data_IF_420574233218
#
_entry.id   IF_420574233218
#
_cell.length_a   1.000
_cell.length_b   1.000
_cell.length_c   1.000
_cell.angle_alpha   90.00
_cell.angle_beta   90.00
_cell.angle_gamma   90.00
#
_symmetry.space_group_name_H-M   'P 1'
#
loop_
_entity.id
_entity.type
_entity.pdbx_description
1 polymer ?
#
# COMPACT_ATOMS: atom_id res chain seq x y z
N UNK A 1 15.62 -6.48 -19.21
CA UNK A 1 15.96 -5.34 -18.21
C UNK A 1 15.24 -5.09 -17.17
N UNK A 2 15.27 -5.47 -15.85
CA UNK A 2 14.52 -5.36 -14.72
C UNK A 2 14.50 -3.69 -14.43
N UNK A 3 13.12 -3.22 -13.74
CA UNK A 3 12.92 -1.93 -13.67
C UNK A 3 13.75 -1.75 -12.13
N UNK A 4 14.22 -0.41 -11.82
CA UNK A 4 15.08 -0.48 -9.86
C UNK A 4 13.92 -0.48 -9.43
N UNK A 5 14.49 -1.03 -8.43
CA UNK A 5 13.24 -1.28 -7.39
C UNK A 5 13.62 -0.82 -5.94
N UNK A 6 12.84 -0.78 -4.73
CA UNK A 6 13.13 -0.91 -3.61
C UNK A 6 12.02 -1.58 -2.68
N UNK A 7 12.95 -2.45 -1.86
CA UNK A 7 11.89 -3.27 -0.91
C UNK A 7 11.63 -2.84 0.25
N UNK A 8 10.56 -2.14 0.69
CA UNK A 8 10.71 -1.66 2.00
C UNK A 8 9.96 -2.48 2.95
N UNK A 9 10.22 -2.87 4.39
CA UNK A 9 9.66 -3.48 5.06
C UNK A 9 9.17 -3.01 6.60
N UNK A 10 8.25 -3.29 7.22
CA UNK A 10 8.52 -2.90 8.53
C UNK A 10 8.22 -4.06 8.93
N UNK A 11 8.49 -4.40 10.42
CA UNK A 11 7.72 -5.44 11.80
C UNK A 11 6.83 -4.88 12.13
N UNK A 12 5.75 -5.66 12.32
CA UNK A 12 4.34 -5.18 12.98
C UNK A 12 4.38 -6.48 14.07
N UNK A 13 4.52 -6.13 15.16
CA UNK A 13 3.96 -7.22 16.50
C UNK A 13 2.99 -7.32 16.47
N UNK A 14 2.20 -8.20 15.68
CA UNK A 14 0.54 -8.67 15.57
C UNK A 14 0.56 -9.74 14.78
N UNK A 15 -0.05 -10.69 14.80
CA UNK A 15 -0.32 -11.67 14.17
C UNK A 15 -0.91 -11.37 12.56
N UNK A 16 -0.46 -12.48 11.55
CA UNK A 16 -0.54 -11.78 10.46
C UNK A 16 -1.73 -11.78 9.78
N UNK A 17 -2.63 -12.69 10.40
CA UNK A 17 -4.13 -12.72 10.09
C UNK A 17 -5.34 -10.80 9.98
N UNK A 18 -3.94 -10.89 11.35
CA UNK A 18 -4.65 -9.70 11.72
C UNK A 18 -4.11 -8.10 10.91
N UNK A 19 -3.05 -8.20 10.45
CA UNK A 19 -2.27 -7.61 9.55
C UNK A 19 -3.03 -7.17 8.54
N UNK A 20 -3.13 -8.65 7.77
CA UNK A 20 -3.84 -8.95 6.47
C UNK A 20 -5.09 -8.44 6.52
N UNK A 21 -6.46 -8.78 7.53
CA UNK A 21 -7.55 -7.97 7.30
C UNK A 21 -7.67 -6.44 7.64
N UNK A 22 -6.89 -6.02 8.39
CA UNK A 22 -6.54 -4.61 8.18
C UNK A 22 -6.06 -3.81 7.35
N UNK A 23 -4.57 -4.64 6.55
CA UNK A 23 -4.39 -3.62 5.28
C UNK A 23 -5.11 -3.98 4.12
N UNK A 24 -6.30 -4.93 3.82
CA UNK A 24 -6.68 -5.18 2.64
C UNK A 24 -7.87 -4.46 2.48
N UNK A 25 -8.67 -3.97 3.63
CA UNK A 25 -9.75 -3.07 3.65
C UNK A 25 -9.31 -1.87 3.52
N UNK A 26 -9.65 -1.44 1.60
CA UNK A 26 -9.49 0.17 1.39
C UNK A 26 -10.02 0.96 2.43
N UNK A 27 -11.01 0.58 2.87
CA UNK A 27 -11.59 1.58 3.64
C UNK A 27 -10.95 1.85 5.20
N UNK A 28 -9.89 1.37 5.07
CA UNK A 28 -9.06 1.85 6.13
C UNK A 28 -7.45 2.22 5.38
N UNK A 29 -7.27 2.55 4.34
CA UNK A 29 -6.10 3.30 3.44
C UNK A 29 -5.98 4.34 4.14
N UNK A 30 -7.30 5.29 4.51
CA UNK A 30 -6.78 6.79 4.72
C UNK A 30 -6.24 7.15 6.58
N UNK A 31 -6.40 6.04 7.17
CA UNK A 31 -5.81 5.56 8.15
C UNK A 31 -4.18 5.05 8.56
N UNK A 32 -3.58 4.45 7.42
CA UNK A 32 -2.61 4.20 7.27
C UNK A 32 -1.13 4.74 5.74
N UNK A 33 -2.12 4.99 4.83
CA UNK A 33 -1.51 5.44 3.54
C UNK A 33 -2.12 7.22 3.38
N UNK A 34 -2.02 8.00 4.11
CA UNK A 34 -2.97 9.09 3.91
C UNK A 34 -1.66 9.97 2.44
N UNK A 35 -0.79 9.38 2.57
CA UNK A 35 -0.15 10.10 1.41
C UNK A 35 -0.48 9.71 -0.24
N UNK A 36 -1.29 8.36 -0.45
CA UNK A 36 -1.97 8.11 -1.61
C UNK A 36 -3.05 9.06 -1.99
N UNK A 37 -4.20 9.68 -0.84
CA UNK A 37 -5.00 10.57 -1.06
C UNK A 37 -5.46 11.08 -0.07
N UNK A 38 -6.63 11.82 -0.30
CA UNK A 38 -7.38 12.32 0.76
C UNK A 38 -8.44 11.19 1.78
N UNK A 39 -9.51 10.95 0.34
CA UNK A 39 -10.21 9.96 0.94
C UNK A 39 -10.83 8.81 -0.06
N UNK A 40 -11.51 8.23 0.76
CA UNK A 40 -11.01 6.63 -0.41
C UNK A 40 -12.93 6.36 -0.47
N UNK A 41 -13.55 6.17 -1.45
CA UNK A 41 -15.20 5.93 -1.72
C UNK A 41 -15.51 4.52 -2.58
N UNK A 42 -16.58 3.78 -2.18
CA UNK A 42 -16.41 2.64 -2.97
C UNK A 42 -17.77 2.74 -3.99
N UNK A 43 -18.15 2.58 -5.01
CA UNK A 43 -19.40 2.58 -5.92
C UNK A 43 -19.17 1.40 -6.88
N UNK A 44 -20.54 0.90 -6.64
CA UNK A 44 -20.81 -0.26 -7.83
C UNK A 44 -19.85 -1.05 -7.42
N UNK A 45 -19.13 -1.50 -6.12
CA UNK A 45 -17.92 -2.45 -5.91
C UNK A 45 -16.61 -1.97 -6.49
N UNK A 46 -16.91 -0.69 -6.90
CA UNK A 46 -15.04 -0.45 -7.23
C UNK A 46 -14.99 0.58 -6.18
N UNK A 47 -13.03 0.55 -5.67
CA UNK A 47 -12.96 1.82 -4.65
C UNK A 47 -11.83 2.52 -5.70
N UNK A 48 -12.66 3.84 -5.21
CA UNK A 48 -11.60 4.88 -5.79
C UNK A 48 -10.74 5.19 -4.65
N UNK A 49 -9.65 6.66 -5.24
CA UNK A 49 -8.88 7.48 -4.23
C UNK A 49 -8.98 8.26 -4.71
N UNK A 50 -9.27 9.94 -3.94
CA UNK A 50 -9.63 11.22 -4.44
C UNK A 50 -8.11 11.77 -4.29
N UNK A 51 -7.12 12.21 -5.54
CA UNK A 51 -6.15 12.91 -5.26
C UNK A 51 -6.12 13.98 -5.80
N UNK A 52 -5.47 14.93 -5.95
CA UNK A 52 -5.46 16.16 -6.16
C UNK A 52 -5.47 16.47 -8.05
N UNK A 53 -5.10 15.04 -8.64
CA UNK A 53 -5.19 15.05 -9.99
C UNK A 53 -6.86 14.43 -10.77
N UNK A 54 -7.24 14.14 -9.65
CA UNK A 54 -8.61 13.70 -9.89
C UNK A 54 -8.75 12.16 -9.20
N UNK A 55 -9.89 11.52 -9.60
CA UNK A 55 -10.01 10.13 -8.94
C UNK A 55 -9.34 9.09 -9.48
N UNK A 56 -8.36 8.22 -8.36
CA UNK A 56 -7.82 7.28 -8.88
C UNK A 56 -8.51 6.11 -8.94
N UNK A 57 -8.76 4.87 -9.44
CA UNK A 57 -9.20 3.56 -9.29
C UNK A 57 -8.18 2.75 -8.44
N UNK A 58 -9.01 1.89 -7.44
CA UNK A 58 -8.16 0.64 -6.79
C UNK A 58 -8.85 -0.35 -7.03
N UNK A 59 -7.91 -1.52 -7.45
CA UNK A 59 -8.11 -3.08 -6.92
C UNK A 59 -7.04 -3.48 -6.37
N UNK A 60 -7.92 -3.89 -5.44
CA UNK A 60 -6.48 -5.27 -4.59
C UNK A 60 -6.51 -6.70 -5.11
N UNK A 61 -5.67 -7.30 -4.74
CA UNK A 61 -5.57 -8.54 -4.96
C UNK A 61 -6.81 -9.94 -4.60
N UNK A 62 -7.48 -10.44 -4.95
CA UNK A 62 -8.39 -11.68 -4.65
C UNK A 62 -8.31 -11.84 -3.01
N UNK A 63 -9.70 -11.68 -1.91
CA UNK A 63 -8.87 -12.25 -0.45
C UNK A 63 -8.07 -13.78 -0.65
N UNK A 64 -6.98 -14.13 0.28
CA UNK A 64 -6.84 -14.93 0.17
C UNK A 64 -5.65 -15.33 1.30
N UNK A 65 -5.02 -16.43 1.40
CA UNK A 65 -4.48 -16.90 2.62
C UNK A 65 -3.14 -16.85 2.49
N UNK A 66 -2.22 -16.34 1.78
CA UNK A 66 -1.03 -16.39 1.18
C UNK A 66 -0.44 -14.56 2.03
N UNK A 67 -1.34 -13.43 2.36
CA UNK A 67 -0.89 -12.04 2.46
C UNK A 67 -0.40 -11.80 1.29
N UNK A 68 -1.08 -11.54 0.23
CA UNK A 68 -0.63 -11.11 -1.01
C UNK A 68 -1.72 -9.87 -1.06
N UNK A 69 -1.61 -8.44 -0.81
CA UNK A 69 -2.28 -7.53 -0.58
C UNK A 69 -1.69 -6.77 -1.79
N UNK A 70 -1.60 -7.37 -3.12
CA UNK A 70 -0.91 -6.25 -4.12
C UNK A 70 -1.87 -5.74 -4.86
N UNK A 71 -1.60 -4.35 -5.66
CA UNK A 71 -3.03 -3.71 -5.77
C UNK A 71 -2.61 -3.05 -7.28
N UNK A 72 -3.64 -2.28 -7.66
CA UNK A 72 -2.99 -1.86 -9.07
C UNK A 72 -4.06 -0.66 -8.53
N UNK A 73 -3.11 0.67 -9.23
CA UNK A 73 -3.89 1.88 -8.88
C UNK A 73 -4.01 2.56 -10.36
N UNK A 74 -5.04 2.49 -10.82
CA UNK A 74 -5.27 3.56 -12.42
C UNK A 74 -5.57 4.93 -12.14
N UNK A 75 -4.55 5.88 -12.07
CA UNK A 75 -4.15 7.08 -12.64
C UNK A 75 -5.76 7.76 -13.06
N UNK A 76 -5.33 9.08 -12.75
CA UNK A 76 -6.63 9.66 -13.38
C UNK A 76 -5.82 10.08 -15.52
N UNK A 77 -4.61 9.76 -15.36
CA UNK A 77 -4.50 9.75 -17.23
C UNK A 77 -4.57 8.66 -17.67
N UNK A 78 -5.04 7.76 -16.73
CA UNK A 78 -5.33 6.06 -17.23
C UNK A 78 -4.36 5.35 -17.10
N UNK A 79 -2.92 5.76 -16.34
CA UNK A 79 -1.98 4.64 -16.46
C UNK A 79 -2.34 3.87 -15.33
N UNK A 80 -1.79 2.41 -15.34
CA UNK A 80 -1.92 1.49 -14.20
C UNK A 80 -0.16 1.34 -13.68
N UNK A 81 -0.47 1.51 -12.18
CA UNK A 81 0.57 1.23 -11.19
C UNK A 81 0.38 0.03 -10.93
N UNK A 82 1.40 -1.32 -10.76
CA UNK A 82 0.96 -2.27 -10.15
C UNK A 82 1.94 -2.03 -8.52
N UNK A 83 1.38 -2.38 -7.40
CA UNK A 83 2.26 -2.14 -6.19
C UNK A 83 2.00 -3.71 -5.58
N UNK A 84 3.49 -4.48 -5.43
CA UNK A 84 3.50 -5.10 -4.70
C UNK A 84 3.53 -5.21 -3.24
N UNK A 85 2.85 -5.76 -2.77
CA UNK A 85 2.63 -5.51 -1.42
C UNK A 85 2.39 -6.71 -0.45
N UNK A 86 2.84 -7.32 0.42
CA UNK A 86 3.11 -8.52 1.43
C UNK A 86 3.05 -8.51 2.73
N UNK A 87 2.23 -9.21 3.14
CA UNK A 87 2.44 -9.77 4.80
C UNK A 87 2.50 -11.23 5.19
N UNK A 88 3.75 -10.80 5.25
CA UNK A 88 4.90 -12.59 5.45
C UNK A 88 4.90 -12.65 7.18
N UNK A 89 4.18 -13.54 7.36
CA UNK A 89 4.34 -14.25 9.26
C UNK A 89 5.61 -14.09 9.49
N UNK A 90 5.95 -13.71 10.79
CA UNK A 90 6.98 -13.77 11.34
C UNK A 90 7.03 -14.23 12.42
N UNK A 91 7.35 -15.42 12.89
CA UNK A 91 6.81 -15.51 14.37
C UNK A 91 5.83 -14.99 15.01
N UNK A 92 5.26 -14.81 16.03
CA UNK A 92 4.17 -14.19 16.41
C UNK A 92 4.12 -12.69 15.42
N UNK A 93 4.61 -12.64 14.75
CA UNK A 93 4.63 -10.87 14.50
C UNK A 93 4.53 -10.98 12.67
N UNK A 94 4.39 -9.86 12.21
CA UNK A 94 4.18 -9.82 10.90
C UNK A 94 5.59 -8.79 10.42
N UNK A 95 5.75 -8.87 9.17
CA UNK A 95 7.07 -8.34 8.01
C UNK A 95 5.78 -7.91 7.24
N UNK A 96 5.78 -6.68 6.86
CA UNK A 96 5.23 -5.93 5.42
C UNK A 96 6.15 -5.54 4.74
N UNK A 97 6.13 -5.76 3.47
CA UNK A 97 7.19 -5.71 2.56
C UNK A 97 6.11 -5.19 1.36
N UNK A 98 6.61 -3.62 1.07
CA UNK A 98 6.35 -2.98 -0.13
C UNK A 98 7.72 -2.79 -0.82
N UNK A 99 7.07 -3.11 -2.38
CA UNK A 99 7.63 -3.13 -3.39
C UNK A 99 7.58 -1.99 -4.44
N UNK A 100 8.65 -0.92 -4.14
CA UNK A 100 8.26 0.80 -4.60
C UNK A 100 9.13 0.41 -5.81
N UNK A 101 8.36 0.44 -7.47
CA UNK A 101 9.36 0.71 -8.50
C UNK A 101 9.27 2.07 -9.01
N UNK A 102 10.52 2.25 -9.63
CA UNK A 102 10.47 3.09 -10.41
C UNK A 102 10.16 3.67 -11.70
N UNK A 103 9.42 4.50 -11.87
CA UNK A 103 8.43 4.84 -13.27
C UNK A 103 9.34 5.42 -14.21
N UNK A 104 8.84 4.67 -15.37
CA UNK A 104 9.50 5.93 -16.63
C UNK A 104 9.67 7.50 -16.48
N UNK A 105 10.41 7.72 -16.70
CA UNK A 105 10.94 9.28 -16.65
C UNK A 105 10.61 9.94 -15.12
N UNK A 106 10.89 9.44 -14.40
CA UNK A 106 10.84 9.47 -12.75
C UNK A 106 12.26 9.79 -12.14
N UNK A 107 12.85 11.40 -11.91
CA UNK A 107 13.84 11.39 -11.06
C UNK A 107 14.22 10.99 -10.07
N UNK A 108 15.72 10.90 -9.63
CA UNK A 108 16.55 10.35 -8.24
C UNK A 108 15.39 11.19 -7.35
N UNK A 109 14.90 12.48 -7.52
CA UNK A 109 14.37 13.30 -6.04
C UNK A 109 12.77 13.06 -6.10
N UNK A 110 12.35 12.51 -6.98
CA UNK A 110 11.55 11.73 -7.00
C UNK A 110 11.09 10.56 -6.55
N UNK A 111 11.89 9.43 -6.82
CA UNK A 111 12.09 8.31 -6.72
C UNK A 111 12.28 8.54 -4.75
N UNK A 112 12.93 9.61 -4.55
CA UNK A 112 13.99 9.42 -3.12
C UNK A 112 12.67 10.31 -2.10
N UNK A 113 11.57 10.99 -2.58
CA UNK A 113 10.48 11.18 -1.99
C UNK A 113 9.43 10.03 -1.74
N UNK A 114 9.20 9.15 -2.79
CA UNK A 114 8.10 8.41 -3.07
C UNK A 114 8.35 7.37 -1.84
N UNK A 115 9.95 7.05 -1.54
CA UNK A 115 10.33 6.26 -1.07
C UNK A 115 10.10 6.38 0.49
N UNK A 116 10.17 7.89 0.79
CA UNK A 116 9.97 8.24 2.36
C UNK A 116 8.30 8.14 2.04
N UNK A 117 7.87 8.57 1.16
CA UNK A 117 6.28 8.58 1.48
C UNK A 117 5.63 7.10 1.97
N UNK A 118 6.49 6.26 1.48
CA UNK A 118 6.29 4.61 1.45
C UNK A 118 6.57 4.39 3.02
N UNK A 119 7.74 4.66 3.41
CA UNK A 119 8.06 4.57 4.78
C UNK A 119 7.72 5.44 5.79
N UNK A 120 7.07 6.35 5.64
CA UNK A 120 6.22 6.84 6.81
C UNK A 120 4.79 5.85 6.76
N UNK A 121 4.12 5.40 6.03
CA UNK A 121 2.76 4.74 5.56
C UNK A 121 3.37 3.56 6.13
N UNK A 122 4.00 2.70 6.09
CA UNK A 122 4.64 1.85 7.20
C UNK A 122 4.64 1.52 8.55
N UNK A 123 5.28 3.33 8.60
CA UNK A 123 5.52 3.21 9.73
C UNK A 123 4.30 3.46 10.66
N UNK A 124 3.27 3.74 10.02
CA UNK A 124 1.86 4.67 10.12
C UNK A 124 1.17 3.60 10.40
N UNK A 125 1.16 2.06 9.79
CA UNK A 125 0.46 0.82 9.83
C UNK A 125 0.70 0.32 11.13
N UNK A 126 1.73 0.08 11.26
CA UNK A 126 2.53 -0.54 12.26
C UNK A 126 2.01 0.26 13.78
N UNK A 127 1.99 1.70 13.74
CA UNK A 127 1.50 2.36 14.66
C UNK A 127 0.02 2.16 14.98
N UNK A 128 -0.60 2.14 14.10
CA UNK A 128 -2.12 1.81 14.17
C UNK A 128 -2.41 0.30 14.36
N UNK A 129 -1.85 -0.82 14.35
CA UNK A 129 -2.24 -1.68 14.64
C UNK A 129 -1.44 -1.89 16.07
N UNK A 130 -0.32 -1.77 16.11
CA UNK A 130 0.11 -2.06 17.42
C UNK A 130 -0.38 -1.21 18.26
N UNK A 131 -1.05 -0.16 18.39
CA UNK A 131 -1.94 0.73 19.81
C UNK A 131 -3.04 0.13 19.40
N UNK A 132 -3.35 -0.89 18.41
CA UNK A 132 -4.98 -1.33 19.06
C UNK A 132 -5.18 -2.40 19.51
N UNK A 133 -5.90 -2.71 20.77
CA UNK A 133 -6.62 -3.47 21.98
C UNK A 133 -7.12 -4.75 21.57
#
# INVERSE_FOLDING_TARGET
MGTPSRHLSVHIDRPVAEVYAFASDPANLPRWAPGLGGSVTCEGGHWYVETPEGRAGLTFAPANDFGVLDHEVRTPSGETVYVPLRAIADGDGTEVVFSLRRGPGMSDADFARDTALVEADLARLKAVLESAE
#
